data_IF_171907070627
#
_entry.id   IF_171907070627
#
_cell.length_a   1.000
_cell.length_b   1.000
_cell.length_c   1.000
_cell.angle_alpha   90.00
_cell.angle_beta   90.00
_cell.angle_gamma   90.00
#
_symmetry.space_group_name_H-M   'P 1'
#
loop_
_entity.id
_entity.type
_entity.pdbx_description
1 polymer ?
#
# COMPACT_ATOMS: atom_id res chain seq x y z
N UNK A 1 -6.02 -18.35 -4.35
CA UNK A 1 -4.97 -17.49 -5.30
C UNK A 1 -5.03 -16.39 -4.21
N UNK A 2 -3.80 -15.84 -4.61
CA UNK A 2 -4.47 -13.81 -4.17
C UNK A 2 -4.78 -12.85 -5.21
N UNK A 3 -5.68 -12.42 -4.08
CA UNK A 3 -6.66 -11.27 -4.95
C UNK A 3 -5.76 -10.28 -5.89
N UNK A 4 -5.04 -10.06 -5.35
CA UNK A 4 -4.13 -9.16 -5.93
C UNK A 4 -2.57 -9.68 -6.30
N UNK A 5 -1.45 -8.82 -7.07
CA UNK A 5 -0.61 -8.90 -7.70
C UNK A 5 -0.29 -7.70 -7.58
N UNK A 6 1.47 -7.79 -8.04
CA UNK A 6 2.51 -6.61 -7.92
C UNK A 6 2.06 -6.10 -9.20
N UNK A 7 1.78 -4.47 -9.52
CA UNK A 7 1.78 -3.88 -10.08
C UNK A 7 0.17 -3.49 -10.56
N UNK A 8 -0.92 -4.12 -9.66
CA UNK A 8 -2.15 -4.21 -9.62
C UNK A 8 -2.42 -2.37 -9.20
N UNK A 9 -3.17 -1.46 -9.51
CA UNK A 9 -4.32 -0.52 -8.98
C UNK A 9 -4.65 -0.88 -7.89
N UNK A 10 -4.64 -0.48 -7.06
CA UNK A 10 -6.09 -0.12 -6.03
C UNK A 10 -5.95 0.59 -5.52
N UNK A 11 -7.39 0.56 -4.51
CA UNK A 11 -8.13 1.91 -3.18
C UNK A 11 -8.45 0.91 -2.37
N UNK A 12 -8.03 1.79 -1.44
CA UNK A 12 -8.81 1.47 0.15
C UNK A 12 -9.31 2.83 0.68
N UNK A 13 -9.97 2.63 1.31
CA UNK A 13 -10.47 3.43 2.59
C UNK A 13 -9.58 3.37 3.60
N UNK A 14 -8.80 4.54 4.45
CA UNK A 14 -8.36 4.69 6.00
C UNK A 14 -8.67 5.53 6.90
N UNK A 15 -9.05 5.06 8.01
CA UNK A 15 -9.04 6.51 9.14
C UNK A 15 -8.21 6.92 9.84
N UNK A 16 -7.89 7.92 10.17
CA UNK A 16 -6.85 8.44 10.91
C UNK A 16 -7.14 9.59 11.47
N UNK A 17 -6.54 10.08 12.85
CA UNK A 17 -6.97 11.39 13.62
C UNK A 17 -8.33 12.13 13.18
N UNK A 18 -9.19 11.10 13.14
CA UNK A 18 -10.54 11.70 13.00
C UNK A 18 -11.10 11.86 11.82
N UNK A 19 -10.27 11.86 10.78
CA UNK A 19 -10.12 12.33 9.00
C UNK A 19 -10.04 10.60 8.64
N UNK A 20 -11.50 10.68 7.63
CA UNK A 20 -11.34 8.92 6.83
C UNK A 20 -11.26 9.28 5.14
N UNK A 21 -9.82 8.87 4.22
CA UNK A 21 -9.39 9.25 3.35
C UNK A 21 -9.53 7.81 2.51
N UNK A 22 -10.05 8.00 1.56
CA UNK A 22 -9.46 6.89 0.15
C UNK A 22 -8.02 7.23 -0.23
N UNK A 23 -6.98 6.44 -0.21
CA UNK A 23 -5.63 6.22 -0.73
C UNK A 23 -6.07 5.41 -2.04
N UNK A 24 -5.43 6.27 -3.33
CA UNK A 24 -4.81 4.98 -4.35
C UNK A 24 -3.65 4.80 -4.35
N UNK A 25 -3.04 4.04 -4.42
CA UNK A 25 -2.10 3.34 -5.25
C UNK A 25 -1.52 2.11 -5.52
N UNK A 26 -0.42 1.71 -6.09
CA UNK A 26 0.18 0.48 -6.75
C UNK A 26 0.91 -0.49 -6.00
N UNK A 27 0.26 -2.16 -6.33
CA UNK A 27 0.55 -2.99 -5.42
C UNK A 27 2.07 -3.08 -5.96
N UNK A 28 2.71 -3.29 -4.86
CA UNK A 28 4.53 -3.34 -4.79
C UNK A 28 4.92 -4.72 -4.57
N UNK A 29 4.50 -5.42 -3.62
CA UNK A 29 4.74 -6.45 -3.10
C UNK A 29 3.79 -6.97 -1.95
N UNK A 30 3.53 -8.45 -2.53
CA UNK A 30 2.74 -9.19 -1.05
C UNK A 30 3.48 -9.72 -0.48
N UNK A 31 3.19 -9.12 1.24
CA UNK A 31 3.64 -10.23 2.60
C UNK A 31 2.92 -10.95 3.34
N UNK A 32 3.96 -12.17 2.98
CA UNK A 32 3.38 -13.30 3.76
C UNK A 32 3.24 -13.19 5.16
N UNK A 33 2.13 -13.79 5.99
CA UNK A 33 2.17 -13.58 7.74
C UNK A 33 3.68 -14.18 8.06
N UNK A 34 3.88 -13.43 9.06
CA UNK A 34 5.06 -13.70 10.10
C UNK A 34 6.23 -13.24 9.36
N UNK A 35 6.21 -12.33 8.61
CA UNK A 35 7.68 -11.73 7.99
C UNK A 35 7.18 -10.33 8.17
N UNK A 36 8.40 -9.94 7.99
CA UNK A 36 8.59 -8.29 8.27
C UNK A 36 8.80 -7.47 7.11
N UNK A 37 7.33 -6.78 6.91
CA UNK A 37 7.14 -5.70 5.97
C UNK A 37 8.09 -5.05 5.50
N UNK A 38 8.65 -4.51 6.54
CA UNK A 38 10.23 -3.29 6.22
C UNK A 38 11.32 -4.04 5.22
N UNK A 39 11.35 -5.34 5.13
CA UNK A 39 12.57 -5.99 4.08
C UNK A 39 11.66 -5.91 3.00
N UNK A 40 10.72 -5.90 2.16
CA UNK A 40 10.54 -5.55 1.11
C UNK A 40 10.21 -4.49 0.46
N UNK A 41 10.76 -3.29 1.48
CA UNK A 41 10.34 -2.25 1.36
C UNK A 41 11.61 -1.57 0.03
N UNK A 42 11.68 -0.94 -1.11
CA UNK A 42 13.01 -0.58 -1.69
C UNK A 42 13.93 0.45 -0.84
N UNK A 43 15.12 -0.22 -1.16
CA UNK A 43 16.41 0.44 -0.94
C UNK A 43 16.55 1.84 -0.49
N UNK A 44 16.67 2.23 0.79
CA UNK A 44 17.01 3.81 0.59
C UNK A 44 15.57 4.59 1.44
N UNK A 45 14.91 3.92 1.40
CA UNK A 45 12.96 4.31 1.60
C UNK A 45 13.32 4.98 2.82
N UNK A 46 12.83 6.19 2.98
CA UNK A 46 13.20 7.37 4.10
C UNK A 46 11.70 6.78 5.26
N UNK A 47 12.11 6.50 6.59
CA UNK A 47 11.19 6.56 7.47
C UNK A 47 9.78 6.97 7.20
N UNK A 48 10.32 8.53 7.00
CA UNK A 48 8.90 9.51 6.81
C UNK A 48 8.01 9.31 5.76
N UNK A 49 8.30 8.20 4.89
CA UNK A 49 7.50 7.53 3.46
C UNK A 49 7.36 6.43 4.16
N UNK A 50 7.19 6.08 5.32
CA UNK A 50 6.78 4.20 5.61
C UNK A 50 4.97 4.76 6.43
N UNK A 51 4.38 4.24 5.95
CA UNK A 51 3.30 4.84 6.67
C UNK A 51 2.32 3.43 7.89
N UNK A 52 3.29 2.60 8.07
CA UNK A 52 2.71 1.62 8.91
C UNK A 52 4.14 1.60 9.83
N UNK A 53 4.09 0.99 11.36
CA UNK A 53 4.25 0.59 12.29
C UNK A 53 4.46 -0.74 12.61
N UNK A 54 4.97 -1.94 11.76
CA UNK A 54 4.45 -3.36 11.80
C UNK A 54 6.22 -3.73 12.17
N UNK A 55 6.75 -4.44 13.33
CA UNK A 55 7.60 -5.44 13.12
C UNK A 55 7.49 -6.62 12.79
N UNK A 56 6.47 -7.02 12.20
CA UNK A 56 6.23 -8.53 11.90
C UNK A 56 4.80 -8.07 11.59
N UNK A 57 4.35 -8.80 10.15
CA UNK A 57 2.74 -8.97 9.62
C UNK A 57 2.09 -10.11 10.31
N UNK A 58 1.46 -10.14 11.62
CA UNK A 58 0.30 -11.16 12.14
C UNK A 58 -0.68 -12.31 11.11
N UNK A 59 -0.50 -11.15 10.17
CA UNK A 59 -1.44 -12.09 8.67
C UNK A 59 -0.59 -11.82 7.41
N UNK A 60 -1.60 -12.07 6.51
CA UNK A 60 -1.04 -11.66 5.04
C UNK A 60 -1.50 -9.89 4.73
N UNK A 61 -0.37 -9.64 4.20
CA UNK A 61 -0.46 -8.07 4.05
C UNK A 61 -0.03 -7.25 2.55
N UNK A 62 -0.23 -6.38 2.10
CA UNK A 62 0.55 -5.65 1.00
C UNK A 62 1.16 -4.63 1.03
N UNK A 63 1.89 -4.08 0.44
CA UNK A 63 3.29 -3.04 0.75
C UNK A 63 2.32 -2.50 -0.84
N UNK A 64 1.94 -1.20 -0.73
CA UNK A 64 1.09 -0.32 -1.41
C UNK A 64 2.04 0.81 -1.50
N UNK A 65 2.48 1.33 -2.72
CA UNK A 65 3.39 2.47 -3.36
C UNK A 65 1.99 3.66 -3.54
N UNK A 66 2.08 4.70 -2.94
CA UNK A 66 1.06 5.35 -3.14
C UNK A 66 2.01 7.15 -3.20
N UNK A 67 1.59 7.54 -3.98
CA UNK A 67 2.42 8.68 -4.98
C UNK A 67 1.70 10.17 -3.92
N UNK A 68 2.67 11.10 -3.46
CA UNK A 68 1.98 12.09 -3.13
C UNK A 68 0.79 13.04 -3.54
N UNK A 69 1.15 12.86 -5.30
CA UNK A 69 -0.06 13.67 -5.68
C UNK A 69 1.12 15.10 -5.64
N UNK A 70 0.47 16.12 -6.86
CA UNK A 70 0.98 17.50 -6.94
C UNK A 70 2.26 16.84 -8.28
N UNK A 71 3.32 18.19 -8.26
CA UNK A 71 4.68 17.86 -8.43
C UNK A 71 5.42 17.55 -8.03
N UNK A 72 5.29 16.02 -6.98
CA UNK A 72 6.11 15.53 -6.03
C UNK A 72 6.38 14.11 -6.67
N UNK A 73 7.59 13.71 -6.65
CA UNK A 73 7.81 11.89 -6.97
C UNK A 73 8.04 11.43 -5.67
N UNK A 74 7.59 11.64 -5.15
CA UNK A 74 8.11 11.15 -3.40
C UNK A 74 6.62 10.18 -3.22
N UNK A 75 6.71 8.75 -2.93
CA UNK A 75 6.13 7.84 -2.72
C UNK A 75 5.93 7.26 -1.05
N UNK A 76 4.79 6.94 -0.96
CA UNK A 76 4.94 6.68 0.61
C UNK A 76 4.47 5.59 0.65
N UNK A 77 4.39 4.50 1.46
CA UNK A 77 4.55 3.22 1.65
C UNK A 77 3.65 3.11 2.62
N UNK A 78 2.69 1.54 2.46
CA UNK A 78 1.19 1.21 3.06
C UNK A 78 1.53 0.01 2.86
N UNK A 79 0.68 -0.54 4.20
CA UNK A 79 1.26 -2.14 4.38
C UNK A 79 -0.47 -2.62 5.05
N UNK A 80 -1.64 -2.65 4.26
CA UNK A 80 -2.83 -2.55 4.31
C UNK A 80 -3.50 -4.38 4.37
N UNK A 81 -4.55 -4.52 5.11
CA UNK A 81 -4.99 -5.82 4.95
C UNK A 81 -5.80 -6.17 3.67
N UNK A 82 -5.51 -7.65 2.77
CA UNK A 82 -6.65 -7.45 1.62
C UNK A 82 -7.73 -6.91 1.57
N UNK A 83 -8.21 -7.71 2.78
CA UNK A 83 -9.63 -6.83 2.86
C UNK A 83 -10.19 -5.60 2.89
N UNK A 84 -8.77 -4.74 3.09
CA UNK A 84 -9.41 -3.67 2.99
C UNK A 84 -8.83 -2.64 1.40
N UNK A 85 -8.58 -3.83 0.65
CA UNK A 85 -8.08 -3.43 -0.52
C UNK A 85 -9.50 -3.54 -2.02
N UNK A 86 -9.55 -2.74 -2.99
CA UNK A 86 -10.51 -3.03 -3.96
C UNK A 86 -9.40 -2.59 -5.21
N UNK A 87 -9.44 -3.27 -6.41
CA UNK A 87 -8.88 -3.55 -7.71
C UNK A 87 -9.46 -1.71 -8.33
N UNK A 88 -8.88 -1.43 -8.89
CA UNK A 88 -9.26 -0.02 -9.76
C UNK A 88 -8.84 -0.08 -11.04
N UNK A 89 -9.91 -0.95 -11.74
CA UNK A 89 -9.94 -1.26 -13.28
C UNK A 89 -9.38 -0.35 -13.90
N UNK A 90 -8.52 0.35 -14.60
CA UNK A 90 -8.09 1.22 -16.14
C UNK A 90 -9.23 0.93 -17.22
N UNK A 91 -10.14 1.89 -16.76
CA UNK A 91 -11.23 1.68 -18.03
C UNK A 91 -12.47 2.45 -16.88
N UNK A 92 -12.84 3.81 -17.77
CA UNK A 92 -12.72 4.64 -18.75
C UNK A 92 -12.66 5.77 -18.57
N UNK A 93 -11.75 6.42 -19.57
CA UNK A 93 -11.33 7.63 -19.93
C UNK A 93 -11.52 8.01 -20.96
N UNK A 94 -12.59 7.40 -21.36
CA UNK A 94 -13.23 8.18 -23.03
C UNK A 94 -13.48 9.55 -23.28
#
# INVERSE_FOLDING_TARGET
MSKFKKGDAVQWTSQGQGRTTTKRGTVHIKVLAMRNPGHFLPEGTKKSHIKFDLRVAEFERFIIAVPRGGKSQIIDYYCPRPSLLQLVEEGDNQ
#
